data_IF_167001234465
#
_entry.id   IF_167001234465
#
_cell.length_a   1.000
_cell.length_b   1.000
_cell.length_c   1.000
_cell.angle_alpha   90.00
_cell.angle_beta   90.00
_cell.angle_gamma   90.00
#
_symmetry.space_group_name_H-M   'P 1'
#
loop_
_entity.id
_entity.type
_entity.pdbx_description
1 polymer ?
#
# COMPACT_ATOMS: atom_id res chain seq x y z
N UNK A 1 -12.92 -23.74 0.14
CA UNK A 1 -12.09 -22.46 -0.17
C UNK A 1 -11.69 -22.73 -1.43
N UNK A 2 -11.21 -24.08 -1.65
CA UNK A 2 -9.91 -24.25 -2.48
C UNK A 2 -10.65 -23.97 -4.34
N UNK A 3 -11.53 -24.63 -3.91
CA UNK A 3 -12.71 -24.84 -5.02
C UNK A 3 -12.99 -22.86 -5.64
N UNK A 4 -13.21 -22.02 -4.96
CA UNK A 4 -13.79 -20.61 -5.65
C UNK A 4 -12.35 -20.15 -6.42
N UNK A 5 -11.02 -20.54 -5.37
CA UNK A 5 -10.12 -19.41 -5.99
C UNK A 5 -9.84 -20.34 -6.95
N UNK A 6 -9.65 -21.47 -6.79
CA UNK A 6 -9.27 -21.99 -7.75
C UNK A 6 -9.86 -21.71 -9.71
N UNK A 7 -11.46 -21.63 -9.17
CA UNK A 7 -12.39 -20.91 -10.18
C UNK A 7 -12.05 -19.27 -10.70
N UNK A 8 -11.58 -18.78 -9.32
CA UNK A 8 -11.23 -17.31 -9.81
C UNK A 8 -10.12 -17.03 -10.89
N UNK A 9 -8.93 -18.31 -10.47
CA UNK A 9 -7.85 -17.96 -11.20
C UNK A 9 -8.00 -18.37 -12.52
N UNK A 10 -8.98 -19.07 -13.02
CA UNK A 10 -9.54 -19.72 -14.72
C UNK A 10 -10.63 -17.94 -14.97
N UNK A 11 -10.84 -17.22 -13.99
CA UNK A 11 -11.26 -16.22 -15.00
C UNK A 11 -10.45 -15.05 -15.38
N UNK A 12 -10.73 -14.95 -16.85
CA UNK A 12 -10.39 -14.11 -17.15
C UNK A 12 -10.26 -12.63 -17.27
N UNK A 13 -11.79 -12.15 -17.03
CA UNK A 13 -12.37 -10.89 -16.89
C UNK A 13 -12.15 -10.30 -15.30
N UNK A 14 -11.76 -10.41 -14.57
CA UNK A 14 -11.68 -10.06 -12.98
C UNK A 14 -11.33 -8.94 -13.32
N UNK A 15 -11.82 -7.73 -12.80
CA UNK A 15 -11.08 -5.81 -13.20
C UNK A 15 -11.52 -5.53 -11.76
N UNK A 16 -11.69 -6.32 -10.26
CA UNK A 16 -11.60 -6.11 -8.75
C UNK A 16 -11.87 -6.91 -7.78
N UNK A 17 -10.46 -7.51 -7.06
CA UNK A 17 -10.52 -8.20 -6.25
C UNK A 17 -10.67 -7.49 -4.85
N UNK A 18 -11.38 -7.64 -3.93
CA UNK A 18 -11.13 -7.68 -2.30
C UNK A 18 -10.56 -8.97 -1.64
N UNK A 19 -9.98 -8.91 -0.74
CA UNK A 19 -9.36 -9.55 -0.06
C UNK A 19 -9.23 -9.78 1.54
N UNK A 20 -9.81 -9.94 2.66
CA UNK A 20 -10.11 -9.86 3.65
C UNK A 20 -9.02 -11.04 4.43
N UNK A 21 -8.51 -11.24 5.40
CA UNK A 21 -7.57 -12.10 5.89
C UNK A 21 -7.01 -12.79 4.64
N UNK A 22 -6.02 -12.78 3.70
CA UNK A 22 -5.80 -13.60 2.82
C UNK A 22 -4.63 -14.75 3.38
N UNK A 23 -4.88 -15.58 4.25
CA UNK A 23 -4.00 -16.67 4.21
C UNK A 23 -3.65 -17.60 2.86
N UNK A 24 -4.40 -16.93 1.53
CA UNK A 24 -4.08 -17.33 0.43
C UNK A 24 -2.85 -16.73 -0.31
N UNK A 25 -1.96 -15.43 0.44
CA UNK A 25 -1.21 -15.07 -0.53
C UNK A 25 -0.22 -15.90 -1.00
N UNK A 26 0.40 -16.53 0.49
CA UNK A 26 1.25 -17.66 0.08
C UNK A 26 1.14 -18.80 -1.00
N UNK A 27 -0.16 -18.76 -1.11
CA UNK A 27 -0.45 -20.16 -2.27
C UNK A 27 -0.89 -19.48 -3.81
N UNK A 28 -1.57 -18.21 -3.89
CA UNK A 28 -2.20 -17.70 -4.75
C UNK A 28 -1.29 -16.52 -5.37
N UNK A 29 -0.54 -15.60 -4.35
CA UNK A 29 0.20 -14.44 -4.62
C UNK A 29 0.75 -14.52 -6.21
N UNK A 30 1.90 -15.36 -6.00
CA UNK A 30 2.40 -15.60 -7.70
C UNK A 30 1.14 -15.74 -8.83
N UNK A 31 0.37 -16.23 -8.43
CA UNK A 31 -1.06 -16.55 -9.73
C UNK A 31 -1.65 -15.71 -9.61
N UNK A 32 -1.54 -14.25 -8.35
CA UNK A 32 -2.15 -13.10 -8.96
C UNK A 32 -1.57 -12.52 -10.18
N UNK A 33 -0.60 -12.52 -10.98
CA UNK A 33 0.15 -11.94 -11.63
C UNK A 33 -0.76 -12.80 -13.43
N UNK A 34 -1.70 -13.82 -13.11
CA UNK A 34 -2.49 -14.64 -14.26
C UNK A 34 -3.97 -13.57 -14.88
N UNK A 35 -4.05 -12.87 -13.88
CA UNK A 35 -5.28 -11.92 -13.49
C UNK A 35 -4.62 -10.31 -14.19
N UNK A 36 -4.52 -10.54 -15.86
CA UNK A 36 -4.01 -9.24 -16.68
C UNK A 36 -5.17 -8.34 -17.52
N UNK A 37 -6.20 -8.43 -16.68
CA UNK A 37 -6.89 -7.46 -16.52
C UNK A 37 -7.76 -7.03 -15.11
N UNK A 38 -6.98 -7.66 -14.45
CA UNK A 38 -7.21 -6.85 -12.85
C UNK A 38 -6.72 -5.56 -12.29
N UNK A 39 -7.70 -4.80 -12.31
CA UNK A 39 -7.15 -2.93 -12.29
C UNK A 39 -7.07 -2.53 -10.28
N UNK A 40 -7.90 -3.29 -9.93
CA UNK A 40 -8.18 -3.01 -8.58
C UNK A 40 -7.95 -3.98 -7.25
N UNK A 41 -7.13 -3.94 -6.72
CA UNK A 41 -6.94 -4.52 -5.61
C UNK A 41 -7.09 -3.90 -4.03
N UNK A 42 -7.66 -5.06 -3.48
CA UNK A 42 -7.60 -4.19 -1.79
C UNK A 42 -7.75 -5.40 -1.01
N UNK A 43 -6.52 -5.49 -0.32
CA UNK A 43 -6.17 -6.52 0.68
C UNK A 43 -6.47 -5.69 2.55
N UNK A 44 -7.11 -6.66 3.07
CA UNK A 44 -7.47 -5.82 4.38
C UNK A 44 -6.90 -7.26 5.21
N UNK A 45 -5.79 -7.30 6.32
CA UNK A 45 -5.65 -7.94 7.55
C UNK A 45 -6.13 -7.60 8.70
N UNK A 46 -7.07 -8.18 9.23
CA UNK A 46 -7.71 -8.07 10.37
C UNK A 46 -7.25 -8.94 11.38
N UNK A 47 -5.81 -9.54 11.41
CA UNK A 47 -4.91 -10.21 12.24
C UNK A 47 -3.77 -10.30 11.38
N UNK A 48 -2.85 -11.25 12.23
CA UNK A 48 -1.24 -10.74 12.16
C UNK A 48 -1.05 -12.66 11.46
N UNK A 49 -0.13 -12.40 10.42
CA UNK A 49 0.14 -13.36 9.46
C UNK A 49 1.58 -13.69 9.44
N UNK A 50 2.37 -14.39 10.18
CA UNK A 50 3.50 -14.26 10.16
C UNK A 50 4.09 -15.28 8.73
N UNK A 51 3.33 -16.12 7.63
CA UNK A 51 3.78 -16.37 7.32
C UNK A 51 4.16 -15.19 5.73
N UNK A 52 3.39 -14.34 5.53
CA UNK A 52 3.46 -13.06 4.46
C UNK A 52 4.65 -12.97 4.50
N UNK A 53 5.72 -12.88 5.33
CA UNK A 53 6.74 -12.29 5.36
C UNK A 53 8.01 -13.03 4.44
N UNK A 54 7.64 -14.80 3.98
CA UNK A 54 7.98 -15.55 3.08
C UNK A 54 7.48 -15.52 1.91
N UNK A 55 6.25 -14.93 1.22
CA UNK A 55 5.29 -15.31 0.39
C UNK A 55 5.47 -14.01 -0.68
N UNK A 56 5.80 -14.38 -1.76
CA UNK A 56 5.90 -13.55 -3.11
C UNK A 56 4.55 -13.47 -3.27
N UNK A 57 4.52 -12.08 -3.12
CA UNK A 57 3.17 -11.45 -3.90
C UNK A 57 3.52 -11.01 -5.03
N UNK A 58 2.88 -11.19 -6.63
CA UNK A 58 3.01 -10.97 -7.81
C UNK A 58 1.85 -10.31 -8.43
N UNK A 59 1.66 -9.14 -7.99
CA UNK A 59 0.23 -8.22 -8.77
C UNK A 59 0.08 -8.35 -10.34
N UNK A 60 -0.40 -8.72 -11.28
CA UNK A 60 -0.72 -8.01 -12.67
C UNK A 60 0.20 -6.79 -13.01
N UNK A 61 0.85 -6.49 -13.94
CA UNK A 61 1.28 -5.01 -14.47
C UNK A 61 0.03 -4.17 -15.01
N UNK A 62 -1.81 -4.76 -15.00
CA UNK A 62 -2.50 -3.74 -15.27
C UNK A 62 -3.15 -3.10 -14.12
N UNK A 63 -2.88 -3.04 -12.70
CA UNK A 63 -3.27 -2.70 -11.77
C UNK A 63 -2.91 -1.24 -11.68
N UNK A 64 -4.03 -0.56 -11.35
CA UNK A 64 -4.23 0.73 -11.24
C UNK A 64 -4.22 1.01 -10.07
N UNK A 65 -5.00 0.98 -9.09
CA UNK A 65 -5.34 0.77 -7.94
C UNK A 65 -4.83 -0.35 -6.96
N UNK A 66 -3.92 0.45 -5.45
CA UNK A 66 -4.13 -0.89 -4.38
C UNK A 66 -4.53 -0.64 -3.35
N UNK A 67 -4.91 -0.91 -2.01
CA UNK A 67 -5.16 -1.00 -1.34
C UNK A 67 -5.02 -1.76 -0.15
N UNK A 68 -4.23 -1.11 0.49
CA UNK A 68 -3.79 -2.04 1.62
C UNK A 68 -3.84 -1.98 3.39
N UNK A 69 -4.58 -2.53 4.01
CA UNK A 69 -4.99 -2.00 5.07
C UNK A 69 -4.76 -3.14 6.04
N UNK A 70 -3.48 -3.14 7.14
CA UNK A 70 -3.65 -3.94 7.75
C UNK A 70 -3.47 -3.45 9.16
N UNK A 71 -5.00 -3.97 9.73
CA UNK A 71 -5.44 -3.86 11.09
C UNK A 71 -4.72 -4.29 12.08
N UNK A 72 -4.02 -5.51 11.67
CA UNK A 72 -3.74 -6.44 12.77
C UNK A 72 -2.53 -5.94 13.89
N UNK A 73 -2.07 -6.30 15.03
CA UNK A 73 -1.80 -6.06 15.98
C UNK A 73 -0.06 -6.98 15.46
N UNK A 74 0.09 -7.56 15.02
CA UNK A 74 1.52 -8.11 14.88
C UNK A 74 2.22 -7.49 13.88
N UNK A 75 3.69 -8.03 13.98
CA UNK A 75 4.79 -7.29 13.23
C UNK A 75 4.75 -8.15 12.21
N UNK A 76 4.22 -8.25 10.58
CA UNK A 76 3.94 -8.38 8.98
C UNK A 76 4.81 -7.51 8.58
N UNK A 77 6.55 -8.00 8.61
CA UNK A 77 7.21 -7.28 7.58
C UNK A 77 7.05 -7.80 5.86
N UNK A 78 5.94 -7.86 6.07
CA UNK A 78 5.52 -8.20 4.57
C UNK A 78 6.20 -7.37 3.23
N UNK A 79 6.35 -7.93 2.41
CA UNK A 79 7.56 -6.75 1.24
C UNK A 79 6.36 -6.30 0.46
N UNK A 80 5.79 -5.17 0.96
CA UNK A 80 5.07 -4.48 -0.11
C UNK A 80 5.98 -3.72 -1.69
N UNK A 81 7.46 -3.44 -1.43
CA UNK A 81 8.28 -2.66 -2.26
C UNK A 81 8.52 -3.43 -3.43
N UNK A 82 9.30 -4.84 -3.18
CA UNK A 82 9.60 -5.28 -4.32
C UNK A 82 8.91 -5.95 -5.37
N UNK A 83 7.49 -6.16 -4.89
CA UNK A 83 6.57 -6.71 -5.22
C UNK A 83 5.76 -6.14 -6.23
N UNK A 84 5.24 -5.43 -5.74
CA UNK A 84 4.51 -4.19 -6.22
C UNK A 84 5.10 -3.36 -7.34
N UNK A 85 6.09 -2.86 -7.31
CA UNK A 85 7.21 -2.19 -8.22
C UNK A 85 7.13 -2.52 -9.44
N UNK A 86 6.71 -3.83 -9.89
CA UNK A 86 5.86 -4.38 -11.63
C UNK A 86 5.00 -3.30 -11.81
N UNK A 87 4.00 -3.18 -10.79
CA UNK A 87 2.80 -2.29 -11.31
C UNK A 87 3.22 -0.76 -12.23
N UNK A 88 3.66 -1.29 -13.34
CA UNK A 88 3.93 0.26 -13.78
C UNK A 88 2.40 0.61 -14.40
N UNK A 89 1.38 1.05 -14.11
CA UNK A 89 0.26 1.29 -14.18
C UNK A 89 -0.27 2.25 -13.27
N UNK A 90 0.19 1.98 -11.95
CA UNK A 90 -0.10 2.17 -10.55
C UNK A 90 -0.21 3.91 -10.34
N UNK A 91 -1.75 3.91 -10.43
CA UNK A 91 -1.85 5.73 -10.13
C UNK A 91 -2.75 5.94 -8.82
N UNK A 92 -3.58 4.89 -8.14
CA UNK A 92 -4.01 4.89 -6.89
C UNK A 92 -3.32 4.03 -5.67
N UNK A 93 -2.61 4.44 -4.39
CA UNK A 93 -2.68 3.70 -3.73
C UNK A 93 -2.72 4.28 -2.08
N UNK A 94 -3.79 2.99 -1.49
CA UNK A 94 -4.02 3.59 -0.11
C UNK A 94 -3.23 2.63 0.92
N UNK A 95 -2.36 2.89 1.66
CA UNK A 95 -2.08 2.37 2.65
C UNK A 95 -2.71 2.70 4.18
N UNK A 96 -2.99 2.09 5.10
CA UNK A 96 -3.29 2.47 6.26
C UNK A 96 -3.05 0.85 7.49
N UNK A 97 -1.63 1.21 8.13
CA UNK A 97 -1.35 0.34 8.93
C UNK A 97 -1.67 0.54 10.34
N UNK A 98 -1.96 -0.02 11.11
CA UNK A 98 -1.55 -0.18 12.53
C UNK A 98 -0.06 -0.26 13.44
N UNK A 99 0.52 -0.92 13.05
CA UNK A 99 2.20 -0.62 13.62
C UNK A 99 3.06 -0.43 11.96
N UNK A 100 3.82 0.46 12.20
CA UNK A 100 4.30 1.00 11.20
C UNK A 100 5.83 0.79 11.57
N UNK A 101 6.62 -0.29 11.78
CA UNK A 101 8.17 -0.85 11.98
C UNK A 101 9.14 0.06 11.24
N UNK A 102 10.58 0.11 11.52
CA UNK A 102 11.49 0.57 10.48
C UNK A 102 11.16 -0.04 9.31
N UNK A 103 11.36 -1.42 9.32
CA UNK A 103 11.37 -2.41 7.87
C UNK A 103 10.12 -1.98 7.21
N UNK A 104 8.79 -1.98 7.67
CA UNK A 104 8.21 -1.47 6.85
C UNK A 104 7.74 -0.09 6.15
N UNK A 105 8.25 1.02 7.42
CA UNK A 105 8.32 2.01 6.89
C UNK A 105 9.44 2.27 5.68
N UNK A 106 10.64 1.82 5.58
CA UNK A 106 11.36 1.79 4.36
C UNK A 106 10.75 1.39 3.49
N UNK A 107 9.90 -0.21 3.23
CA UNK A 107 9.68 -0.96 2.32
C UNK A 107 8.22 0.22 1.47
N UNK A 108 7.62 1.22 2.44
CA UNK A 108 6.65 1.97 2.01
C UNK A 108 7.20 3.23 1.35
N UNK A 109 8.49 3.77 1.90
CA UNK A 109 9.28 4.92 1.64
C UNK A 109 9.99 4.68 0.30
N UNK A 110 10.02 3.79 -0.16
CA UNK A 110 10.76 2.91 -1.60
C UNK A 110 9.54 2.63 -2.38
N UNK A 111 8.27 2.55 -2.16
CA UNK A 111 7.22 2.14 -2.77
C UNK A 111 6.40 3.47 -3.30
N UNK A 112 6.34 4.41 -2.47
CA UNK A 112 6.04 5.80 -2.72
C UNK A 112 6.88 6.32 -4.01
N UNK A 113 7.95 6.84 -3.38
CA UNK A 113 9.15 7.11 -4.18
C UNK A 113 9.75 6.22 -5.54
N UNK A 114 9.00 4.97 -6.06
CA UNK A 114 8.90 4.25 -7.00
C UNK A 114 8.13 5.09 -8.14
N UNK A 115 6.54 5.36 -7.55
CA UNK A 115 5.74 5.68 -7.94
C UNK A 115 5.10 7.13 -8.07
N UNK A 116 5.99 7.96 -7.64
CA UNK A 116 6.14 9.17 -7.93
C UNK A 116 5.60 9.89 -8.63
N UNK A 117 6.33 9.53 -10.26
CA UNK A 117 5.04 10.01 -11.32
C UNK A 117 4.52 9.08 -12.37
N UNK A 118 3.71 8.64 -11.30
CA UNK A 118 2.55 7.66 -11.60
C UNK A 118 1.37 7.88 -11.11
N UNK A 119 1.97 7.98 -9.82
CA UNK A 119 0.50 8.11 -8.57
C UNK A 119 0.37 9.70 -8.91
N UNK A 120 -1.55 9.25 -8.82
CA UNK A 120 -2.48 10.60 -8.98
C UNK A 120 -3.19 10.82 -7.58
N UNK A 121 -3.13 9.38 -7.12
CA UNK A 121 -3.54 9.60 -5.64
C UNK A 121 -2.89 8.75 -5.04
N UNK A 122 -2.63 9.69 -3.40
CA UNK A 122 -1.92 8.81 -2.52
C UNK A 122 -2.79 9.02 -1.12
N UNK A 123 -3.10 7.36 -0.33
CA UNK A 123 -3.52 7.44 0.76
C UNK A 123 -2.71 6.86 1.93
N UNK A 124 -2.10 7.49 3.06
CA UNK A 124 -0.81 6.81 4.26
C UNK A 124 -2.17 7.19 5.18
N UNK A 125 -1.84 6.44 5.72
CA UNK A 125 -2.87 6.36 7.53
C UNK A 125 -2.29 5.45 8.73
N UNK A 126 -2.24 5.62 9.67
CA UNK A 126 -1.20 5.27 11.00
C UNK A 126 -2.76 4.45 11.70
N UNK A 127 -3.19 3.53 12.13
CA UNK A 127 -4.35 3.36 12.15
C UNK A 127 -4.38 2.85 13.49
N UNK A 128 -5.85 3.41 14.18
CA UNK A 128 -5.57 3.34 15.72
C UNK A 128 -5.22 1.77 16.48
N UNK A 129 -4.21 1.41 17.38
CA UNK A 129 -4.36 -0.09 17.75
C UNK A 129 -2.78 -0.36 18.57
N UNK A 130 -1.60 0.42 18.17
CA UNK A 130 -0.58 0.23 18.57
C UNK A 130 -0.26 1.21 19.69
N UNK A 131 -0.54 1.04 21.08
CA UNK A 131 -0.02 1.78 22.23
C UNK A 131 1.76 1.16 22.61
N UNK A 132 2.68 1.80 21.25
CA UNK A 132 4.21 0.99 21.87
C UNK A 132 4.72 2.25 20.86
N UNK A 133 5.97 2.97 21.96
CA UNK A 133 6.69 3.57 22.19
C UNK A 133 7.89 3.53 20.31
N UNK A 134 7.54 2.71 19.91
CA UNK A 134 8.56 2.55 18.30
C UNK A 134 7.84 3.02 16.79
N UNK A 135 6.85 3.21 17.29
CA UNK A 135 5.73 3.65 16.07
C UNK A 135 5.99 4.26 15.02
N UNK A 136 6.72 4.47 14.22
CA UNK A 136 6.93 5.69 13.36
C UNK A 136 5.91 6.25 12.54
N UNK A 137 5.95 7.71 12.28
CA UNK A 137 5.02 8.14 11.27
C UNK A 137 5.17 8.29 10.09
N UNK A 138 4.35 8.23 9.23
CA UNK A 138 4.53 8.26 7.98
C UNK A 138 4.91 10.03 7.21
N UNK A 139 4.89 10.65 8.02
CA UNK A 139 5.65 11.95 8.00
C UNK A 139 7.08 11.45 7.86
N UNK A 140 7.84 10.67 8.63
CA UNK A 140 8.74 10.32 8.83
C UNK A 140 9.71 9.45 7.73
N UNK A 141 8.74 8.74 7.26
CA UNK A 141 8.83 7.74 5.95
C UNK A 141 9.20 8.56 5.26
N UNK A 142 7.97 9.44 4.73
CA UNK A 142 7.86 10.38 3.30
C UNK A 142 9.27 11.81 3.63
N UNK A 143 9.59 11.82 4.72
CA UNK A 143 11.03 12.75 4.63
C UNK A 143 11.95 11.54 4.45
N UNK A 144 12.02 10.49 5.19
CA UNK A 144 13.32 9.45 4.56
C UNK A 144 13.50 8.76 3.19
N UNK A 145 11.94 9.20 2.33
CA UNK A 145 11.92 8.92 1.18
C UNK A 145 12.57 10.09 0.15
N UNK A 146 13.18 11.07 0.67
CA UNK A 146 13.31 12.23 -0.29
C UNK A 146 14.44 12.03 -1.26
N UNK A 147 14.35 12.44 -2.42
CA UNK A 147 13.01 13.97 -2.76
C UNK A 147 12.65 13.33 -3.48
N UNK A 148 10.96 13.66 -3.00
CA UNK A 148 9.84 13.29 -3.40
C UNK A 148 9.05 14.33 -4.76
N UNK A 149 9.07 14.05 -5.45
CA UNK A 149 8.16 15.01 -6.81
C UNK A 149 7.21 14.38 -7.47
N UNK A 150 6.16 14.63 -7.35
CA UNK A 150 4.59 14.16 -8.20
C UNK A 150 3.75 14.89 -9.04
N UNK A 151 4.73 14.61 -10.25
CA UNK A 151 4.13 15.68 -11.37
C UNK A 151 2.78 15.48 -11.76
N UNK A 152 1.82 14.39 -10.98
CA UNK A 152 0.65 13.54 -11.52
C UNK A 152 -0.29 14.15 -9.84
N UNK A 153 -0.12 13.74 -9.45
CA UNK A 153 -0.24 13.98 -7.78
C UNK A 153 -1.68 14.87 -7.52
N UNK A 154 -3.06 14.66 -8.01
CA UNK A 154 -4.10 15.24 -7.34
C UNK A 154 -4.56 15.13 -6.25
N UNK A 155 -4.63 13.82 -5.45
CA UNK A 155 -5.05 13.47 -4.24
C UNK A 155 -4.33 13.07 -3.31
N UNK A 156 -3.70 13.96 -1.90
CA UNK A 156 -3.30 13.83 -1.40
C UNK A 156 -3.76 13.93 0.05
N UNK A 157 -3.95 11.85 0.82
CA UNK A 157 -4.74 12.13 2.27
C UNK A 157 -3.73 11.22 3.42
N UNK A 158 -4.04 12.14 4.24
CA UNK A 158 -2.77 11.89 5.70
C UNK A 158 -3.67 11.23 6.70
N UNK A 159 -4.87 10.39 6.61
CA UNK A 159 -5.89 10.89 7.94
C UNK A 159 -5.23 10.44 9.19
N UNK A 160 -5.57 11.46 10.26
CA UNK A 160 -5.18 11.04 11.75
C UNK A 160 -3.44 11.32 11.70
N UNK A 161 -2.95 12.01 11.18
CA UNK A 161 -1.11 12.44 10.72
C UNK A 161 -1.19 13.94 11.36
N UNK A 162 -0.37 14.06 12.07
CA UNK A 162 0.50 15.41 12.27
C UNK A 162 1.37 15.73 11.15
N UNK A 163 1.25 17.01 10.58
CA UNK A 163 1.99 17.58 9.27
C UNK A 163 2.40 18.87 9.97
N UNK A 164 4.07 18.80 9.82
CA UNK A 164 4.49 20.14 10.16
C UNK A 164 4.81 20.96 8.89
N UNK A 165 5.66 22.22 8.99
CA UNK A 165 5.81 22.76 7.59
C UNK A 165 7.04 22.10 6.78
N UNK A 166 7.84 21.46 7.66
CA UNK A 166 8.94 20.61 6.86
C UNK A 166 8.43 19.53 6.02
N UNK A 167 7.58 19.01 6.16
CA UNK A 167 7.29 18.27 5.45
C UNK A 167 6.57 18.74 3.89
N UNK A 168 5.99 19.90 3.69
CA UNK A 168 5.68 20.90 2.27
C UNK A 168 7.54 21.29 1.78
N UNK A 169 8.08 20.80 2.25
CA UNK A 169 9.55 21.94 1.95
C UNK A 169 10.27 20.28 0.92
N UNK A 170 9.83 19.73 1.61
CA UNK A 170 10.44 18.36 1.26
C UNK A 170 9.68 17.23 0.07
N UNK A 171 8.57 17.88 -0.41
CA UNK A 171 7.34 17.36 -1.39
C UNK A 171 6.93 18.40 -2.18
N UNK A 172 7.32 18.13 -3.54
CA UNK A 172 6.29 19.13 -4.32
C UNK A 172 5.27 18.41 -5.16
N UNK A 173 4.10 18.40 -5.46
CA UNK A 173 2.81 17.99 -6.49
C UNK A 173 2.65 19.33 -7.16
N UNK A 174 2.88 19.20 -8.28
CA UNK A 174 2.26 19.61 -9.21
C UNK A 174 1.04 20.45 -9.86
N UNK A 175 0.24 18.97 -9.11
CA UNK A 175 -1.50 19.18 -9.65
C UNK A 175 -2.26 18.55 -8.56
N UNK A 176 -1.75 18.65 -7.22
CA UNK A 176 -2.81 18.87 -6.10
C UNK A 176 -3.61 19.66 -6.05
N UNK A 177 -4.89 19.09 -6.06
CA UNK A 177 -6.54 19.44 -6.07
C UNK A 177 -7.03 18.98 -4.88
N UNK A 178 -6.67 18.19 -4.01
CA UNK A 178 -6.95 18.06 -2.88
C UNK A 178 -5.71 17.33 -1.79
N UNK A 179 -5.75 17.97 -0.31
CA UNK A 179 -5.29 17.68 0.49
C UNK A 179 -5.92 17.37 2.03
N UNK A 180 -5.94 16.63 2.44
CA UNK A 180 -6.68 15.94 3.95
C UNK A 180 -5.46 15.47 4.73
N UNK A 181 -5.74 16.59 6.02
CA UNK A 181 -4.76 15.69 6.77
C UNK A 181 -5.89 15.63 8.54
N UNK A 182 -6.12 15.11 9.35
CA UNK A 182 -7.03 15.14 10.12
C UNK A 182 -6.68 14.50 11.14
N UNK A 183 -6.92 15.79 12.35
CA UNK A 183 -5.93 16.07 13.82
C UNK A 183 -6.87 14.60 14.71
N UNK A 184 -5.90 13.40 15.40
CA UNK A 184 -6.52 12.59 16.60
C UNK A 184 -7.01 13.51 17.60
#
# INVERSE_FOLDING_TARGET
NENIINSLLQSNNLRTLYLIDPVPLGRYGPSLASWDRLQHLSIVLTRSYPELKDTAFIPPKSLISFTFHDKSQGDVPWPLASDLASCTNLQHLDLAITRLHPTTAGAIGFLVSSYQKSLTELTLQVLPGAVEEENMGFQSVLQSAQPLHFPKLERLRLPGSSCDTSFFQCFSADELKYFEVGWL
#
